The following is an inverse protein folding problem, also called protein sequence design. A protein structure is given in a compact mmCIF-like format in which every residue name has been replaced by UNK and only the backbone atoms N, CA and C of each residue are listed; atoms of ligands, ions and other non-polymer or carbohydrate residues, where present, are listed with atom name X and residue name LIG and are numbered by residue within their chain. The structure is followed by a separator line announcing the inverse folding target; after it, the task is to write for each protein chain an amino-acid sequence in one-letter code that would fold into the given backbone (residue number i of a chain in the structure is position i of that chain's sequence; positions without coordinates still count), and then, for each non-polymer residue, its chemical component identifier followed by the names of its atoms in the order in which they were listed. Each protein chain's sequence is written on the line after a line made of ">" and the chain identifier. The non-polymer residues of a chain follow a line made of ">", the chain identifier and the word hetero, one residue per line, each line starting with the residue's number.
data_IF_803713514848
#
_entry.id   IF_803713514848
#
_cell.length_a   1.000
_cell.length_b   1.000
_cell.length_c   1.000
_cell.angle_alpha   90.00
_cell.angle_beta   90.00
_cell.angle_gamma   90.00
#
_symmetry.space_group_name_H-M   'P 1'
#
loop_
_entity.id
_entity.type
_entity.pdbx_description
1 polymer ?
2 non-polymer ?
3 non-polymer ?
4 non-polymer ?
5 water ?
#
# COMPACT_ATOMS: atom_id res chain seq x y z
N UNK A 4 19.93 -4.23 -15.38
CA UNK A 4 18.70 -4.40 -16.21
C UNK A 4 17.64 -3.36 -15.88
N UNK A 5 16.66 -3.18 -16.77
CA UNK A 5 15.54 -2.21 -16.62
C UNK A 5 14.64 -2.64 -15.45
N UNK A 6 14.31 -3.94 -15.37
CA UNK A 6 13.43 -4.53 -14.32
C UNK A 6 14.06 -4.34 -12.94
N UNK A 7 15.38 -4.52 -12.83
CA UNK A 7 16.17 -4.27 -11.59
C UNK A 7 16.02 -2.80 -11.18
N UNK A 8 16.32 -1.88 -12.09
CA UNK A 8 16.27 -0.41 -11.85
C UNK A 8 14.85 -0.01 -11.43
N UNK A 9 13.83 -0.53 -12.12
CA UNK A 9 12.42 -0.18 -11.83
C UNK A 9 12.02 -0.73 -10.46
N UNK A 10 12.52 -1.91 -10.08
CA UNK A 10 12.24 -2.50 -8.74
C UNK A 10 13.02 -1.75 -7.65
N UNK A 11 14.19 -1.17 -7.94
CA UNK A 11 14.89 -0.28 -6.99
C UNK A 11 14.03 0.96 -6.74
N UNK A 12 13.46 1.55 -7.79
CA UNK A 12 12.51 2.69 -7.68
C UNK A 12 11.35 2.29 -6.76
N UNK A 13 10.76 1.12 -6.98
CA UNK A 13 9.64 0.60 -6.16
C UNK A 13 10.09 0.45 -4.71
N UNK A 14 11.28 -0.11 -4.48
CA UNK A 14 11.79 -0.32 -3.10
C UNK A 14 11.98 1.05 -2.43
N UNK A 15 12.48 2.04 -3.16
CA UNK A 15 12.61 3.42 -2.64
C UNK A 15 11.27 3.99 -2.23
N UNK A 16 10.25 3.82 -3.08
CA UNK A 16 8.86 4.27 -2.78
C UNK A 16 8.40 3.57 -1.50
N UNK A 17 8.57 2.25 -1.43
CA UNK A 17 8.14 1.46 -0.25
C UNK A 17 8.82 2.01 1.01
N UNK A 18 10.13 2.23 0.97
CA UNK A 18 10.87 2.78 2.13
C UNK A 18 10.29 4.15 2.50
N UNK A 19 9.99 5.00 1.52
CA UNK A 19 9.40 6.33 1.80
C UNK A 19 8.02 6.16 2.46
N UNK A 20 7.18 5.25 1.97
CA UNK A 20 5.81 5.08 2.53
C UNK A 20 5.91 4.63 4.00
N UNK A 21 6.98 3.93 4.37
CA UNK A 21 7.20 3.40 5.75
C UNK A 21 7.98 4.41 6.60
N UNK A 22 8.38 5.55 6.05
CA UNK A 22 9.30 6.51 6.72
C UNK A 22 8.53 7.41 7.70
N UNK A 23 9.23 8.01 8.65
CA UNK A 23 8.62 8.87 9.70
C UNK A 23 7.94 10.08 9.04
N UNK A 24 8.46 10.54 7.89
CA UNK A 24 7.91 11.68 7.12
C UNK A 24 6.39 11.52 6.91
N UNK A 25 5.90 10.30 6.65
CA UNK A 25 4.48 10.06 6.28
C UNK A 25 3.72 9.30 7.37
N UNK A 26 4.33 9.06 8.54
CA UNK A 26 3.79 8.17 9.58
C UNK A 26 2.42 8.65 10.08
N UNK A 27 2.15 9.96 10.07
CA UNK A 27 0.90 10.53 10.62
C UNK A 27 -0.32 9.98 9.87
N UNK A 28 -0.20 9.68 8.57
CA UNK A 28 -1.32 9.15 7.74
C UNK A 28 -1.00 7.75 7.19
N UNK A 29 0.24 7.27 7.26
CA UNK A 29 0.62 5.95 6.71
C UNK A 29 0.34 4.82 7.71
N UNK A 30 0.28 5.12 9.01
CA UNK A 30 0.30 4.08 10.07
C UNK A 30 -0.87 3.11 9.94
N UNK A 31 -2.08 3.49 9.47
CA UNK A 31 -3.16 2.50 9.31
C UNK A 31 -2.85 1.37 8.32
N UNK A 32 -1.81 1.54 7.49
CA UNK A 32 -1.47 0.63 6.36
C UNK A 32 -0.20 -0.17 6.66
N UNK A 33 0.36 -0.03 7.86
CA UNK A 33 1.65 -0.66 8.23
C UNK A 33 1.50 -2.17 8.36
N UNK A 34 0.35 -2.65 8.84
CA UNK A 34 0.14 -4.07 9.19
C UNK A 34 -1.21 -4.53 8.68
N UNK A 35 -1.43 -5.85 8.51
CA UNK A 35 -2.73 -6.36 8.09
C UNK A 35 -3.84 -5.88 9.03
N UNK A 36 -5.01 -5.58 8.45
CA UNK A 36 -6.24 -5.26 9.22
C UNK A 36 -6.55 -6.49 10.09
N UNK A 37 -6.65 -6.29 11.41
CA UNK A 37 -7.07 -7.35 12.36
C UNK A 37 -8.57 -7.16 12.60
N UNK A 38 -9.39 -7.77 11.74
CA UNK A 38 -10.85 -7.59 11.69
C UNK A 38 -11.46 -7.99 13.04
N UNK A 39 -11.05 -9.14 13.57
CA UNK A 39 -11.53 -9.70 14.87
C UNK A 39 -11.30 -8.69 16.00
N UNK A 40 -10.09 -8.14 16.09
CA UNK A 40 -9.66 -7.20 17.16
C UNK A 40 -10.55 -5.95 17.16
N UNK A 41 -10.96 -5.47 15.98
CA UNK A 41 -11.74 -4.21 15.80
C UNK A 41 -13.25 -4.50 15.79
N UNK A 42 -13.65 -5.77 15.81
CA UNK A 42 -15.06 -6.19 15.72
C UNK A 42 -15.63 -5.98 14.32
N UNK A 43 -14.75 -5.91 13.31
CA UNK A 43 -15.13 -5.75 11.88
C UNK A 43 -15.38 -7.14 11.28
N UNK A 44 -16.45 -7.79 11.71
CA UNK A 44 -16.76 -9.22 11.42
C UNK A 44 -17.23 -9.39 9.97
N UNK A 45 -17.37 -8.30 9.22
CA UNK A 45 -17.75 -8.32 7.78
C UNK A 45 -16.53 -8.05 6.89
N UNK A 46 -15.37 -7.72 7.46
CA UNK A 46 -14.20 -7.24 6.67
C UNK A 46 -13.83 -8.27 5.59
N UNK A 47 -13.67 -9.54 5.96
CA UNK A 47 -13.19 -10.62 5.05
C UNK A 47 -14.32 -11.12 4.14
N UNK A 48 -15.57 -10.71 4.38
CA UNK A 48 -16.70 -10.97 3.45
C UNK A 48 -16.67 -9.94 2.33
N UNK A 49 -16.17 -8.73 2.61
CA UNK A 49 -16.17 -7.58 1.67
C UNK A 49 -14.82 -7.52 0.95
N UNK A 50 -13.72 -7.75 1.67
CA UNK A 50 -12.33 -7.67 1.13
C UNK A 50 -11.81 -9.10 0.94
N UNK A 51 -11.74 -9.56 -0.31
CA UNK A 51 -11.32 -10.95 -0.65
C UNK A 51 -9.79 -11.04 -0.72
N UNK A 52 -9.10 -9.93 -0.97
CA UNK A 52 -7.62 -9.89 -1.13
C UNK A 52 -7.04 -8.80 -0.24
N UNK A 53 -6.89 -9.04 1.08
CA UNK A 53 -6.29 -8.05 1.97
C UNK A 53 -4.85 -7.74 1.54
N UNK A 54 -4.42 -6.51 1.80
CA UNK A 54 -3.03 -6.09 1.50
C UNK A 54 -2.63 -4.96 2.44
N UNK A 55 -1.35 -4.89 2.77
CA UNK A 55 -0.80 -3.87 3.70
C UNK A 55 0.69 -3.75 3.41
N UNK A 56 1.33 -2.73 3.95
CA UNK A 56 2.73 -2.42 3.58
C UNK A 56 3.70 -3.47 4.14
N UNK A 57 3.40 -4.12 5.26
CA UNK A 57 4.28 -5.19 5.81
C UNK A 57 4.31 -6.36 4.82
N UNK A 58 3.17 -6.68 4.21
CA UNK A 58 3.06 -7.76 3.20
C UNK A 58 3.82 -7.35 1.94
N UNK A 59 3.67 -6.09 1.49
CA UNK A 59 4.42 -5.57 0.31
C UNK A 59 5.92 -5.68 0.60
N UNK A 60 6.34 -5.29 1.81
CA UNK A 60 7.77 -5.34 2.21
C UNK A 60 8.27 -6.79 2.17
N UNK A 61 7.50 -7.72 2.73
CA UNK A 61 7.86 -9.16 2.75
C UNK A 61 8.03 -9.65 1.31
N UNK A 62 7.11 -9.28 0.42
CA UNK A 62 7.14 -9.74 -1.00
C UNK A 62 8.35 -9.13 -1.71
N UNK A 63 8.68 -7.87 -1.44
CA UNK A 63 9.87 -7.20 -2.04
C UNK A 63 11.14 -7.91 -1.53
N UNK A 64 11.23 -8.17 -0.23
CA UNK A 64 12.40 -8.85 0.41
C UNK A 64 12.59 -10.25 -0.19
N UNK A 65 11.49 -10.95 -0.49
CA UNK A 65 11.50 -12.35 -1.00
C UNK A 65 11.66 -12.36 -2.53
N UNK A 66 11.81 -11.19 -3.17
CA UNK A 66 11.96 -11.04 -4.64
C UNK A 66 10.71 -11.61 -5.33
N UNK A 67 9.54 -11.44 -4.71
CA UNK A 67 8.25 -11.96 -5.24
C UNK A 67 7.84 -11.12 -6.45
N UNK A 68 8.04 -9.80 -6.40
CA UNK A 68 7.67 -8.85 -7.49
C UNK A 68 8.67 -8.99 -8.63
N UNK A 69 8.18 -9.34 -9.83
CA UNK A 69 9.04 -9.51 -11.03
C UNK A 69 9.18 -8.17 -11.76
N UNK A 70 8.26 -7.22 -11.55
CA UNK A 70 8.28 -5.90 -12.24
C UNK A 70 7.55 -4.86 -11.39
N UNK A 71 7.66 -3.59 -11.78
CA UNK A 71 7.05 -2.44 -11.08
C UNK A 71 5.52 -2.55 -11.10
N UNK A 72 4.93 -3.04 -12.20
CA UNK A 72 3.45 -3.16 -12.35
C UNK A 72 2.88 -4.07 -11.24
N UNK A 73 3.56 -5.18 -10.94
CA UNK A 73 3.10 -6.15 -9.91
C UNK A 73 3.14 -5.48 -8.53
N UNK A 74 4.21 -4.74 -8.24
CA UNK A 74 4.36 -3.96 -6.99
C UNK A 74 3.24 -2.93 -6.88
N UNK A 75 3.02 -2.14 -7.93
CA UNK A 75 2.00 -1.06 -7.94
C UNK A 75 0.61 -1.67 -7.73
N UNK A 76 0.34 -2.82 -8.33
CA UNK A 76 -0.97 -3.50 -8.22
C UNK A 76 -1.26 -3.79 -6.75
N UNK A 77 -0.26 -4.24 -5.98
CA UNK A 77 -0.44 -4.56 -4.54
C UNK A 77 -0.64 -3.27 -3.74
N UNK A 78 0.16 -2.23 -3.99
CA UNK A 78 0.01 -0.96 -3.23
C UNK A 78 -1.39 -0.39 -3.52
N UNK A 79 -1.82 -0.41 -4.78
CA UNK A 79 -3.14 0.15 -5.17
C UNK A 79 -4.27 -0.72 -4.61
N UNK A 80 -4.09 -2.04 -4.57
CA UNK A 80 -5.08 -2.97 -3.95
C UNK A 80 -5.30 -2.56 -2.49
N UNK A 81 -4.22 -2.27 -1.77
CA UNK A 81 -4.28 -1.84 -0.35
C UNK A 81 -5.20 -0.60 -0.23
N UNK A 82 -5.02 0.40 -1.09
CA UNK A 82 -5.85 1.63 -1.06
C UNK A 82 -7.29 1.29 -1.46
N UNK A 83 -7.45 0.48 -2.51
CA UNK A 83 -8.79 0.09 -3.04
C UNK A 83 -9.59 -0.59 -1.93
N UNK A 84 -8.95 -1.48 -1.18
CA UNK A 84 -9.62 -2.21 -0.06
C UNK A 84 -10.17 -1.17 0.92
N UNK A 85 -9.36 -0.16 1.24
CA UNK A 85 -9.73 0.91 2.19
C UNK A 85 -10.95 1.68 1.64
N UNK A 86 -10.95 2.03 0.36
CA UNK A 86 -12.05 2.80 -0.29
C UNK A 86 -13.31 1.94 -0.39
N UNK A 87 -13.16 0.62 -0.56
CA UNK A 87 -14.31 -0.32 -0.71
C UNK A 87 -15.01 -0.51 0.63
N UNK A 88 -14.25 -0.69 1.71
CA UNK A 88 -14.79 -1.16 3.01
C UNK A 88 -15.34 0.01 3.82
N UNK A 89 -14.61 1.13 3.88
CA UNK A 89 -14.87 2.24 4.83
C UNK A 89 -15.78 3.28 4.17
N UNK A 90 -16.68 3.94 4.95
CA UNK A 90 -17.44 5.08 4.43
C UNK A 90 -16.48 6.17 3.98
N UNK A 91 -16.77 6.89 2.87
CA UNK A 91 -15.82 7.82 2.27
C UNK A 91 -15.43 9.02 3.15
N UNK A 92 -16.18 9.29 4.23
CA UNK A 92 -15.94 10.44 5.14
C UNK A 92 -15.16 9.99 6.39
N UNK A 93 -14.79 8.71 6.50
CA UNK A 93 -13.97 8.17 7.62
C UNK A 93 -12.54 8.71 7.51
N UNK A 94 -11.89 8.96 8.65
CA UNK A 94 -10.50 9.48 8.73
C UNK A 94 -9.55 8.57 7.95
N UNK A 95 -9.72 7.25 8.03
CA UNK A 95 -8.78 6.28 7.39
C UNK A 95 -8.81 6.48 5.87
N UNK A 96 -9.95 6.86 5.29
CA UNK A 96 -10.07 7.12 3.83
C UNK A 96 -9.29 8.39 3.48
N UNK A 97 -9.39 9.45 4.29
CA UNK A 97 -8.60 10.69 4.10
C UNK A 97 -7.11 10.36 4.14
N UNK A 98 -6.71 9.47 5.05
CA UNK A 98 -5.29 9.06 5.24
C UNK A 98 -4.83 8.21 4.04
N UNK A 99 -5.67 7.28 3.56
CA UNK A 99 -5.40 6.49 2.33
C UNK A 99 -5.18 7.44 1.15
N UNK A 100 -6.04 8.44 0.98
CA UNK A 100 -5.97 9.39 -0.16
C UNK A 100 -4.64 10.14 -0.10
N UNK A 101 -4.23 10.59 1.09
CA UNK A 101 -2.96 11.33 1.29
C UNK A 101 -1.78 10.41 0.96
N UNK A 102 -1.78 9.17 1.45
CA UNK A 102 -0.65 8.25 1.19
C UNK A 102 -0.65 7.84 -0.29
N UNK A 103 -1.82 7.68 -0.91
CA UNK A 103 -1.88 7.32 -2.35
C UNK A 103 -1.31 8.47 -3.20
N UNK A 104 -1.54 9.73 -2.79
CA UNK A 104 -0.99 10.91 -3.50
C UNK A 104 0.54 10.82 -3.47
N UNK A 105 1.13 10.51 -2.31
CA UNK A 105 2.60 10.31 -2.16
C UNK A 105 3.04 9.20 -3.12
N UNK A 106 2.35 8.06 -3.10
CA UNK A 106 2.68 6.89 -3.94
C UNK A 106 2.61 7.27 -5.43
N UNK A 107 1.48 7.83 -5.87
CA UNK A 107 1.23 8.02 -7.33
C UNK A 107 2.25 9.02 -7.89
N UNK A 108 2.56 10.09 -7.17
CA UNK A 108 3.47 11.14 -7.70
C UNK A 108 4.88 10.57 -7.81
N UNK A 109 5.34 9.78 -6.84
CA UNK A 109 6.70 9.20 -6.94
C UNK A 109 6.72 8.04 -7.93
N UNK A 110 5.68 7.20 -7.96
CA UNK A 110 5.60 6.07 -8.91
C UNK A 110 5.69 6.60 -10.35
N UNK A 111 5.07 7.75 -10.62
CA UNK A 111 5.00 8.37 -11.97
C UNK A 111 6.40 8.73 -12.46
N UNK A 112 7.36 8.95 -11.56
CA UNK A 112 8.78 9.26 -11.91
C UNK A 112 9.54 7.95 -12.19
N UNK A 113 8.87 6.94 -12.75
CA UNK A 113 9.44 5.60 -13.06
C UNK A 113 10.56 5.77 -14.08
N UNK A 114 11.78 5.24 -13.82
CA UNK A 114 12.86 5.28 -14.81
C UNK A 114 12.54 4.37 -16.00
N UNK A 115 12.76 4.87 -17.22
CA UNK A 115 12.51 4.14 -18.50
C UNK A 115 13.69 3.20 -18.77
X LIG B 1 -6.38 0.14 11.90
X LIG B 1 -9.43 -0.76 8.46
X LIG B 1 -3.23 -1.02 13.83
X LIG B 1 -1.98 -1.76 13.41
X LIG B 1 -2.26 -1.15 11.15
X LIG B 1 -3.53 -0.38 11.45
X LIG B 1 -6.61 1.55 11.56
X LIG B 1 -9.08 1.72 11.98
X LIG B 1 -11.65 0.89 11.27
X LIG B 1 -9.83 0.93 12.84
X LIG B 1 -7.24 4.36 11.12
X LIG B 1 -8.14 5.77 13.25
X LIG B 1 -6.91 -0.87 11.18
X LIG B 1 -7.51 -0.58 9.86
X LIG B 1 -7.37 0.10 7.53
X LIG B 1 -8.76 -0.25 7.34
X LIG B 1 -8.82 -0.91 9.68
X LIG B 1 -9.36 -0.12 6.28
X LIG B 1 -6.60 0.61 6.35
X LIG B 1 -6.81 -0.06 8.74
X LIG B 1 -10.84 -1.12 8.29
X LIG B 1 -6.85 -2.04 11.55
X LIG B 1 -5.49 -0.14 13.04
X LIG B 1 -4.23 -0.96 12.67
X LIG B 1 -1.37 -1.15 12.27
X LIG B 1 -6.27 -0.70 14.24
X LIG B 1 -6.80 0.04 15.06
X LIG B 1 -6.32 -2.03 14.31
X LIG B 1 -6.37 -2.73 15.58
X LIG B 1 -7.71 2.22 12.40
X LIG B 1 -7.65 3.74 12.29
X LIG B 1 -8.09 4.43 13.36
X LIG B 1 -7.77 6.46 12.12
X LIG B 1 -7.31 5.74 11.04
X LIG B 1 -11.11 0.51 12.48
X LIG B 1 -10.91 1.67 10.41
X LIG B 1 -9.63 2.08 10.76
X LIG C 1 -3.97 10.28 -7.17
X LIG C 1 -4.34 9.67 -5.95
X LIG C 1 -3.30 11.59 -6.98
X LIG C 1 -4.09 12.51 -6.25
X LIG D 1 1.82 -13.53 -6.06
X LIG D 1 0.42 -13.46 -6.24
X LIG D 1 2.42 -14.67 -6.79
X LIG D 1 3.81 -14.82 -6.56
X LIG E 1 -19.20 1.75 3.19
X LIG E 1 -20.61 1.84 3.17
X LIG E 1 -18.60 1.75 1.83
X LIG E 1 -18.75 2.98 1.14
X LIG F 1 18.09 -2.46 -3.23
X LIG F 1 18.62 -2.86 -1.98
X LIG F 1 19.34 -4.17 -2.06
X LIG F 1 20.17 -4.22 -3.22
X LIG F 1 21.32 -3.39 -3.14
X LIG F 1 22.36 -3.86 -4.12
X LIG F 1 21.95 -3.51 -5.44
X LIG F 1 22.89 -3.90 -6.43
X LIG F 1 22.20 -4.02 -7.75
X LIG F 1 21.15 -4.98 -7.65
X LIG F 1 20.46 -5.17 -8.88
X LIG F 1 19.31 -6.11 -8.66
X LIG F 1 18.25 -5.42 -8.00
X LIG F 1 17.02 -6.14 -8.00
X LIG F 1 15.92 -5.25 -7.53
X LIG F 1 15.98 -5.11 -6.12
X LIG F 1 14.79 -4.58 -5.55
X LIG F 1 15.00 -4.28 -4.10
X LIG F 1 15.36 -5.48 -3.41
X LIG F 1 15.05 -5.43 -2.02
X LIG F 1 15.94 -6.38 -1.26
X LIG F 1 16.06 -7.61 -1.97
X LIG F 1 17.03 -8.48 -1.40
X LIG F 1 17.01 -9.78 -2.08
#
# INVERSE_FOLDING_TARGET
>A
GSMGKLSEQLKHCNGILKELLSKKHAAYAWPFYKPVDASALGLHDYHDIIKHPMDLSTVKRKMENRDYRDAQEFAADVRLMFSNCYKYNPPDHDVVAMARKLQDVFEFRYAKMPD
>B hetero
1 80Z N1 N3 C4 C5 C6 C7 C8 C10 C13 C15 C17 C20 C21 C22 C24 C26 C28 O3 C25 C23 C27 O2 C2 C3 O1 C1 O N C C9 C16 N2 C19 C18 C14 C12 C11
>C hetero
1 EDO C1 O1 C2 O2
>D hetero
1 EDO C1 O1 C2 O2
>E hetero
1 EDO C1 O1 C2 O2
>F hetero
1 PE4 O1 C1 C2 O2 C3 C4 O3 C5 C6 O4 C7 C8 O5 C9 C10 O6 C11 C12 O7 C13 C14 O8 C15 C16
#
